data_IF_362341768879
#
_entry.id   IF_362341768879
#
_cell.length_a   1.000
_cell.length_b   1.000
_cell.length_c   1.000
_cell.angle_alpha   90.00
_cell.angle_beta   90.00
_cell.angle_gamma   90.00
#
_symmetry.space_group_name_H-M   'P 1'
#
loop_
_entity.id
_entity.type
_entity.pdbx_description
1 polymer ?
#
# COMPACT_ATOMS: atom_id res chain seq x y z
N UNK A 1 10.77 74.32 -18.72
CA UNK A 1 9.67 73.35 -18.89
C UNK A 1 9.75 71.96 -19.38
N UNK A 2 10.63 71.39 -18.86
CA UNK A 2 11.36 69.97 -18.96
C UNK A 2 11.12 69.18 -17.81
N UNK A 3 10.43 69.62 -16.45
CA UNK A 3 10.72 68.30 -15.48
C UNK A 3 10.00 67.76 -15.36
N UNK A 4 8.18 67.86 -15.97
CA UNK A 4 6.99 67.05 -15.84
C UNK A 4 6.80 66.05 -16.35
N UNK A 5 7.47 65.06 -16.82
CA UNK A 5 6.92 64.16 -17.54
C UNK A 5 7.67 62.88 -17.19
N UNK A 6 9.00 62.66 -16.36
CA UNK A 6 9.21 62.17 -15.62
C UNK A 6 8.89 61.36 -14.80
N UNK A 7 8.27 62.42 -13.58
CA UNK A 7 7.45 61.76 -12.63
C UNK A 7 6.10 61.37 -12.58
N UNK A 8 5.84 60.97 -13.79
CA UNK A 8 4.84 60.15 -14.22
C UNK A 8 4.81 58.74 -14.72
N UNK A 9 5.81 58.42 -15.49
CA UNK A 9 6.40 56.89 -15.94
C UNK A 9 6.39 56.43 -14.49
N UNK A 10 6.92 56.85 -13.59
CA UNK A 10 7.82 55.95 -12.23
C UNK A 10 6.30 55.29 -11.30
N UNK A 11 5.40 56.24 -11.58
CA UNK A 11 4.45 55.89 -10.59
C UNK A 11 3.24 54.24 -11.28
N UNK A 12 3.12 54.34 -12.34
CA UNK A 12 2.74 52.90 -12.57
C UNK A 12 3.31 51.91 -12.81
N UNK A 13 4.25 51.26 -12.58
CA UNK A 13 5.19 50.24 -12.15
C UNK A 13 5.27 49.36 -10.95
N UNK A 14 4.62 50.24 -10.12
CA UNK A 14 4.61 49.88 -8.69
C UNK A 14 3.19 49.07 -8.32
N UNK A 15 2.34 49.36 -9.41
CA UNK A 15 0.77 48.71 -8.93
C UNK A 15 0.64 47.41 -9.61
N UNK A 16 1.72 46.60 -10.41
CA UNK A 16 1.48 45.59 -11.24
C UNK A 16 1.51 44.01 -10.70
N UNK A 17 2.99 44.40 -9.16
CA UNK A 17 3.01 42.93 -8.79
C UNK A 17 2.39 42.94 -7.37
N UNK A 18 1.33 42.88 -7.00
CA UNK A 18 0.81 42.62 -5.70
C UNK A 18 -0.52 41.44 -6.12
N UNK A 19 -0.78 40.53 -7.08
CA UNK A 19 -1.98 39.91 -7.24
C UNK A 19 -1.54 38.59 -8.20
N UNK A 20 -0.52 37.87 -7.39
CA UNK A 20 -0.20 36.53 -7.71
C UNK A 20 -0.06 35.37 -6.92
N UNK A 21 -0.65 36.15 -5.83
CA UNK A 21 -0.58 35.07 -4.39
C UNK A 21 -1.85 34.47 -3.89
N UNK A 22 -2.90 33.95 -4.80
CA UNK A 22 -3.75 34.05 -4.04
C UNK A 22 -4.05 32.69 -4.91
N UNK A 23 -4.56 31.58 -4.12
CA UNK A 23 -5.38 30.24 -4.18
C UNK A 23 -3.99 29.21 -5.07
N UNK A 24 -3.57 28.67 -3.62
CA UNK A 24 -3.90 27.01 -3.48
C UNK A 24 -4.45 27.48 -2.13
N UNK A 25 -5.78 26.96 -1.85
CA UNK A 25 -6.41 26.41 -1.06
C UNK A 25 -6.36 25.29 -1.11
N UNK A 26 -5.47 24.74 -0.06
CA UNK A 26 -4.87 22.69 -0.30
C UNK A 26 -6.52 22.58 -0.08
N UNK A 27 -6.55 21.46 -1.20
CA UNK A 27 -7.72 20.16 -1.24
C UNK A 27 -8.06 19.29 0.05
N UNK A 28 -7.44 20.34 1.05
CA UNK A 28 -7.51 19.50 1.99
C UNK A 28 -9.05 20.12 3.02
N UNK A 29 -9.81 20.66 2.65
CA UNK A 29 -11.32 21.24 3.24
C UNK A 29 -12.20 20.30 2.64
N UNK A 30 -11.63 18.93 1.51
CA UNK A 30 -12.92 18.33 1.52
C UNK A 30 -12.74 17.47 2.06
N UNK A 31 -12.08 16.67 3.06
CA UNK A 31 -11.84 15.32 3.58
C UNK A 31 -11.85 15.65 5.42
N UNK A 32 -13.07 16.69 5.73
CA UNK A 32 -13.39 16.65 7.02
C UNK A 32 -11.53 17.16 7.87
N UNK A 33 -11.03 17.63 7.40
CA UNK A 33 -9.60 17.62 8.25
C UNK A 33 -8.73 16.56 8.59
N UNK A 34 -9.42 15.00 7.96
CA UNK A 34 -8.21 14.02 7.76
C UNK A 34 -7.29 13.78 7.35
N UNK A 35 -6.13 13.13 7.87
CA UNK A 35 -5.05 13.16 6.92
C UNK A 35 -5.52 11.59 5.96
N UNK A 36 -5.38 11.98 4.87
CA UNK A 36 -5.69 10.68 3.52
C UNK A 36 -4.45 10.51 2.99
N UNK A 37 -4.62 8.82 3.52
CA UNK A 37 -3.53 7.77 3.40
C UNK A 37 -3.98 6.74 2.39
N UNK A 38 -3.31 6.54 1.21
CA UNK A 38 -3.58 5.70 0.16
C UNK A 38 -2.94 4.29 0.04
N UNK A 39 -3.63 2.92 0.12
CA UNK A 39 -2.34 1.66 -0.14
C UNK A 39 -2.75 1.62 -1.57
N UNK A 40 -2.12 1.61 -2.24
CA UNK A 40 -2.04 0.95 -3.62
C UNK A 40 -1.18 -0.31 -3.48
N UNK A 41 -2.07 -1.48 -4.54
CA UNK A 41 -1.09 -2.47 -4.22
C UNK A 41 -1.56 -3.95 -4.91
N UNK A 42 -1.45 -4.97 -4.26
CA UNK A 42 -1.93 -6.34 -5.27
C UNK A 42 -2.89 -6.96 -4.16
N UNK A 43 -2.95 -8.13 -4.49
CA UNK A 43 -3.39 -8.98 -3.32
C UNK A 43 -3.07 -9.13 -1.75
N UNK A 44 -1.72 -8.52 -1.54
CA UNK A 44 -1.54 -8.81 -0.08
C UNK A 44 -1.88 -7.11 0.50
N UNK A 45 -2.12 -6.46 -0.39
CA UNK A 45 -2.91 -5.38 -0.11
C UNK A 45 -4.42 -5.33 0.39
N UNK A 46 -4.58 -5.57 -0.52
CA UNK A 46 -6.61 -6.16 -0.72
C UNK A 46 -7.10 -6.57 0.34
N UNK A 47 -6.55 -8.33 0.69
CA UNK A 47 -7.04 -9.04 1.72
C UNK A 47 -8.07 -9.39 1.36
N UNK A 48 -8.37 -9.85 0.43
CA UNK A 48 -10.09 -10.49 -0.22
C UNK A 48 -10.25 -11.45 0.47
N UNK A 49 -9.29 -12.82 0.98
CA UNK A 49 -10.07 -13.67 1.69
C UNK A 49 -10.21 -13.45 3.11
N UNK A 50 -9.23 -12.79 3.92
CA UNK A 50 -9.59 -12.19 5.07
C UNK A 50 -10.78 -11.56 5.07
N UNK A 51 -11.68 -10.86 4.06
CA UNK A 51 -12.32 -10.00 4.24
C UNK A 51 -14.10 -10.99 3.62
N UNK A 52 -13.52 -11.98 3.01
CA UNK A 52 -14.65 -12.99 2.89
C UNK A 52 -14.90 -13.49 4.27
N UNK A 53 -13.90 -13.99 4.92
CA UNK A 53 -13.81 -14.91 6.35
C UNK A 53 -14.16 -13.98 7.50
N UNK A 54 -13.88 -13.22 7.40
CA UNK A 54 -14.21 -11.99 8.60
C UNK A 54 -14.71 -10.57 8.05
N UNK A 55 -15.52 -10.40 7.40
CA UNK A 55 -16.68 -9.62 6.51
C UNK A 55 -16.75 -8.27 7.98
N UNK A 56 -16.75 -8.37 9.06
CA UNK A 56 -16.90 -7.22 10.04
C UNK A 56 -15.73 -7.05 10.31
N UNK A 57 -14.39 -7.33 10.16
CA UNK A 57 -13.05 -6.83 10.59
C UNK A 57 -12.61 -6.88 11.65
N UNK A 58 -11.82 -6.13 11.83
CA UNK A 58 -10.62 -4.98 11.14
C UNK A 58 -10.29 -5.23 10.51
N UNK A 59 -10.21 -4.45 9.47
CA UNK A 59 -9.19 -5.01 8.15
C UNK A 59 -8.07 -3.84 8.05
N UNK A 60 -7.08 -4.07 7.40
CA UNK A 60 -5.62 -3.26 6.87
C UNK A 60 -5.75 -2.12 7.61
N UNK A 61 -6.89 -1.34 6.72
CA UNK A 61 -6.75 0.35 6.90
C UNK A 61 -6.83 0.74 8.21
N UNK A 62 -8.30 -0.37 8.40
CA UNK A 62 -8.91 0.14 9.53
C UNK A 62 -8.05 0.08 10.98
N UNK A 63 -7.52 -1.20 11.17
CA UNK A 63 -6.37 -1.40 12.20
C UNK A 63 -4.95 -0.29 11.87
N UNK A 64 -4.87 -0.10 10.95
CA UNK A 64 -3.97 1.10 10.72
C UNK A 64 -4.27 2.59 11.24
N UNK A 65 -5.61 3.31 10.99
CA UNK A 65 -6.72 4.26 11.63
C UNK A 65 -6.19 4.20 13.07
N UNK A 66 -7.20 3.04 13.64
CA UNK A 66 -7.07 2.45 14.93
C UNK A 66 -5.25 2.33 15.78
N UNK A 67 -4.40 2.40 15.23
CA UNK A 67 -3.03 2.22 16.31
C UNK A 67 -2.59 3.57 15.59
N UNK A 68 -3.18 4.52 14.78
CA UNK A 68 -2.62 5.57 14.90
C UNK A 68 -3.26 6.89 15.36
N UNK A 69 -4.67 6.30 16.00
CA UNK A 69 -5.60 7.42 16.47
C UNK A 69 -5.17 6.68 18.17
N UNK A 70 -4.54 5.42 18.30
CA UNK A 70 -3.87 5.38 20.25
C UNK A 70 -2.81 6.48 20.35
N UNK A 71 -1.84 6.84 19.24
CA UNK A 71 -1.24 7.44 20.04
C UNK A 71 -1.42 8.61 20.21
N UNK A 72 -2.71 9.30 20.19
CA UNK A 72 -3.34 10.11 20.81
C UNK A 72 -3.17 11.58 20.59
N UNK A 73 -1.88 12.06 19.90
CA UNK A 73 -1.56 13.19 19.94
C UNK A 73 -1.30 13.37 18.08
N UNK A 74 -1.60 12.66 17.32
CA UNK A 74 -1.58 12.85 15.93
C UNK A 74 -3.31 13.10 15.64
N UNK A 75 -3.28 14.05 14.35
CA UNK A 75 -4.43 14.29 13.96
C UNK A 75 -5.50 12.76 13.08
N UNK A 76 -6.76 13.30 13.32
CA UNK A 76 -7.36 11.97 12.87
C UNK A 76 -6.85 11.29 11.14
N UNK A 77 -6.97 10.79 10.62
CA UNK A 77 -6.72 10.16 9.37
C UNK A 77 -7.65 8.79 9.06
N UNK A 78 -7.65 9.41 7.71
CA UNK A 78 -8.16 8.13 6.67
C UNK A 78 -7.43 7.12 5.94
N UNK A 79 -7.80 6.00 5.98
CA UNK A 79 -6.44 5.32 4.97
C UNK A 79 -7.78 4.44 3.53
N UNK A 80 -7.37 4.97 2.73
CA UNK A 80 -8.16 4.13 1.27
C UNK A 80 -7.46 2.65 1.25
N UNK A 81 -8.36 1.77 1.48
CA UNK A 81 -7.48 0.68 0.17
C UNK A 81 -7.78 0.60 -0.81
N UNK A 82 -6.92 0.25 -1.42
CA UNK A 82 -6.89 0.44 -3.41
C UNK A 82 -6.37 -0.70 -3.57
N UNK A 83 -5.87 -1.67 -2.85
CA UNK A 83 -5.19 -2.78 -3.45
C UNK A 83 -6.36 -3.97 -4.47
N UNK A 84 -5.55 -4.89 -5.53
CA UNK A 84 -6.50 -5.52 -6.53
C UNK A 84 -5.99 -6.77 -6.21
N UNK A 85 -6.28 -8.16 -6.35
CA UNK A 85 -5.99 -9.16 -6.25
C UNK A 85 -5.19 -9.56 -7.71
N UNK A 86 -4.10 -10.27 -7.84
CA UNK A 86 -3.68 -10.36 -9.13
C UNK A 86 -3.26 -8.92 -9.69
N UNK A 87 -3.66 -8.19 -9.11
CA UNK A 87 -2.71 -6.30 -9.63
C UNK A 87 -1.42 -6.61 -10.44
N UNK A 88 -1.07 -5.96 -11.23
CA UNK A 88 0.56 -5.62 -11.20
C UNK A 88 0.32 -4.03 -12.30
N UNK A 89 1.29 -3.93 -12.21
CA UNK A 89 1.79 -1.94 -12.92
C UNK A 89 1.38 -1.51 -13.56
N UNK A 90 1.56 -2.31 -14.61
CA UNK A 90 0.78 -2.47 -16.41
C UNK A 90 -0.18 -2.07 -16.53
N UNK A 91 -0.93 -3.38 -15.19
CA UNK A 91 -3.05 -3.78 -15.52
C UNK A 91 -3.01 -2.45 -14.69
N UNK A 92 -2.83 -2.09 -13.69
CA UNK A 92 -3.43 -0.77 -13.14
C UNK A 92 -3.66 0.52 -14.06
N UNK A 93 -2.74 0.68 -14.53
CA UNK A 93 -2.04 1.61 -15.72
C UNK A 93 -2.99 1.34 -17.16
N UNK A 94 -2.88 -0.07 -17.92
CA UNK A 94 -3.48 -0.33 -18.96
C UNK A 94 -5.00 -0.26 -18.64
N UNK A 95 -5.47 -1.08 -18.18
CA UNK A 95 -6.84 -0.68 -17.81
C UNK A 95 -7.52 0.01 -17.49
N UNK A 96 -7.02 2.01 -17.08
CA UNK A 96 -7.48 2.86 -17.12
C UNK A 96 -7.96 2.65 -15.60
N UNK A 97 -7.39 1.75 -14.70
CA UNK A 97 -8.45 1.65 -13.00
C UNK A 97 -7.24 2.55 -12.22
N UNK A 98 -6.17 2.95 -12.93
CA UNK A 98 -5.30 4.14 -12.49
C UNK A 98 -5.88 5.49 -12.13
N UNK A 99 -6.96 5.72 -12.64
CA UNK A 99 -7.78 7.07 -12.98
C UNK A 99 -8.99 6.92 -11.51
N UNK A 100 -9.54 6.09 -11.19
CA UNK A 100 -10.32 5.62 -10.10
C UNK A 100 -9.66 4.87 -8.62
N UNK A 101 -8.17 4.59 -8.97
CA UNK A 101 -7.53 3.99 -7.74
C UNK A 101 -6.67 4.69 -7.09
N UNK A 102 -6.36 5.99 -7.71
CA UNK A 102 -5.64 6.73 -7.33
C UNK A 102 -5.80 7.95 -8.08
N UNK A 103 -5.56 8.63 -8.90
CA UNK A 103 -5.45 10.11 -9.95
C UNK A 103 -6.68 10.88 -9.93
N UNK A 104 -7.65 10.41 -9.32
CA UNK A 104 -9.43 11.36 -8.96
C UNK A 104 -9.47 11.31 -7.43
N UNK A 105 -8.59 10.54 -6.76
CA UNK A 105 -8.82 10.14 -5.42
C UNK A 105 -8.24 11.95 -4.86
N UNK A 106 -8.96 13.12 -3.72
CA UNK A 106 -8.96 14.33 -3.67
C UNK A 106 -7.91 14.30 -2.31
N UNK A 107 -6.96 15.55 -2.05
CA UNK A 107 -6.25 15.37 -0.75
C UNK A 107 -5.32 14.79 -0.22
N UNK A 108 -4.57 13.26 -1.24
CA UNK A 108 -4.23 12.29 -0.64
C UNK A 108 -2.43 13.49 -0.25
N UNK A 109 -2.25 12.89 1.27
CA UNK A 109 -0.82 12.75 2.16
C UNK A 109 -0.06 12.14 1.97
N UNK A 110 -0.72 10.48 1.80
CA UNK A 110 0.51 9.96 1.99
C UNK A 110 0.05 8.97 1.03
N UNK A 111 1.04 8.17 0.03
CA UNK A 111 0.51 7.37 -0.74
C UNK A 111 1.96 5.72 -0.94
N UNK A 112 1.06 4.87 -0.13
CA UNK A 112 1.96 3.62 -0.21
C UNK A 112 1.94 2.85 -1.57
N UNK A 113 2.91 2.23 -2.27
CA UNK A 113 3.10 1.72 -3.48
C UNK A 113 3.56 0.46 -3.10
N UNK A 114 3.09 -0.80 -3.33
CA UNK A 114 3.69 -1.91 -2.68
C UNK A 114 3.02 -2.91 -4.27
N UNK A 115 4.02 -3.09 -5.35
CA UNK A 115 3.87 -3.94 -6.60
C UNK A 115 5.11 -4.93 -6.32
N UNK A 116 5.25 -5.75 -6.82
CA UNK A 116 6.29 -6.47 -7.59
C UNK A 116 5.78 -8.72 -7.41
N UNK A 117 4.91 -8.43 -7.25
CA UNK A 117 5.08 -10.05 -6.13
C UNK A 117 4.31 -10.22 -7.89
N UNK A 118 2.86 -10.38 -8.85
CA UNK A 118 2.12 -10.41 -9.97
C UNK A 118 3.19 -9.82 -11.25
N UNK A 119 3.66 -8.58 -10.78
CA UNK A 119 5.06 -8.18 -11.80
C UNK A 119 5.60 -9.00 -12.75
N UNK A 120 6.45 -10.00 -11.28
CA UNK A 120 7.37 -10.98 -11.57
C UNK A 120 6.72 -11.96 -11.81
N UNK A 121 5.59 -11.97 -12.00
CA UNK A 121 5.05 -13.41 -12.35
C UNK A 121 3.96 -13.31 -14.23
N UNK A 122 4.04 -12.13 -14.34
CA UNK A 122 3.33 -11.79 -15.52
C UNK A 122 4.27 -10.70 -16.64
N UNK A 123 5.25 -10.05 -16.36
CA UNK A 123 6.62 -9.01 -17.05
C UNK A 123 7.67 -9.85 -17.51
N UNK A 124 7.48 -10.27 -18.75
CA UNK A 124 8.50 -10.67 -19.56
C UNK A 124 10.19 -9.92 -19.08
N UNK A 125 11.18 -10.39 -18.83
CA UNK A 125 12.63 -9.06 -19.23
C UNK A 125 11.62 -8.89 -17.19
N UNK A 126 11.30 -9.27 -16.81
CA UNK A 126 11.04 -8.65 -15.46
C UNK A 126 12.24 -6.85 -14.80
N UNK A 127 13.33 -8.19 -14.41
CA UNK A 127 14.47 -7.21 -13.96
C UNK A 127 14.75 -5.97 -14.71
N UNK A 128 14.27 -5.68 -15.72
CA UNK A 128 14.28 -4.50 -16.58
C UNK A 128 13.21 -3.90 -16.95
N UNK A 129 12.36 -4.39 -16.45
CA UNK A 129 11.09 -3.72 -17.02
C UNK A 129 10.11 -3.35 -15.85
N UNK A 130 10.23 -3.99 -14.70
CA UNK A 130 9.52 -3.47 -13.80
C UNK A 130 9.93 -1.76 -12.99
N UNK A 131 11.34 -1.84 -12.78
CA UNK A 131 11.63 -0.76 -12.76
C UNK A 131 11.61 0.68 -13.50
N UNK A 132 11.09 0.50 -14.74
CA UNK A 132 10.49 1.07 -15.46
C UNK A 132 8.90 1.88 -15.10
N UNK A 133 8.10 0.06 -14.96
CA UNK A 133 6.87 0.39 -14.72
C UNK A 133 6.73 1.56 -12.98
N UNK A 134 7.14 1.23 -12.46
CA UNK A 134 7.13 1.86 -11.20
C UNK A 134 7.91 3.36 -11.29
N UNK A 135 8.79 3.74 -12.00
CA UNK A 135 9.09 4.68 -12.36
C UNK A 135 8.02 5.78 -12.88
N UNK A 136 7.09 4.83 -13.59
CA UNK A 136 6.24 5.52 -14.92
C UNK A 136 4.89 5.88 -13.70
N UNK A 137 4.39 4.89 -13.01
CA UNK A 137 3.96 4.58 -11.91
C UNK A 137 4.25 5.64 -10.71
N UNK A 138 5.61 6.14 -10.45
CA UNK A 138 5.35 7.01 -9.37
C UNK A 138 5.09 8.31 -10.35
N UNK A 139 6.17 8.69 -11.63
CA UNK A 139 5.52 9.88 -12.20
C UNK A 139 3.73 10.22 -12.72
N UNK A 140 3.02 9.52 -12.65
CA UNK A 140 1.71 9.94 -12.70
C UNK A 140 1.15 10.23 -11.13
N UNK A 141 1.97 9.30 -10.09
CA UNK A 141 1.33 9.81 -8.96
C UNK A 141 1.72 11.27 -8.68
N UNK A 142 2.81 11.72 -9.21
CA UNK A 142 3.37 12.97 -8.63
C UNK A 142 2.98 14.28 -9.37
N UNK A 143 2.11 14.05 -10.57
CA UNK A 143 1.54 14.55 -11.34
C UNK A 143 0.25 14.80 -10.76
N UNK A 144 -0.97 13.71 -10.63
CA UNK A 144 -1.87 14.00 -10.07
C UNK A 144 -1.85 14.67 -8.35
N UNK A 145 -0.94 14.12 -8.07
CA UNK A 145 -1.11 14.46 -6.09
C UNK A 145 0.69 15.50 -6.14
N UNK A 146 0.81 16.48 -6.60
CA UNK A 146 1.90 17.12 -6.18
C UNK A 146 2.25 17.07 -4.86
N UNK A 147 1.19 17.57 -3.97
CA UNK A 147 1.63 17.22 -2.36
C UNK A 147 1.95 16.12 -1.49
N UNK A 148 1.45 15.25 -2.24
CA UNK A 148 1.19 13.54 -1.39
C UNK A 148 2.82 12.90 -1.53
N UNK A 149 2.98 12.21 -0.25
CA UNK A 149 4.53 12.24 0.12
C UNK A 149 3.93 10.90 -0.84
N UNK A 150 5.34 9.74 -1.39
CA UNK A 150 4.78 8.79 -2.26
C UNK A 150 5.97 7.82 -1.48
N UNK A 151 5.30 6.92 -1.10
CA UNK A 151 6.33 5.83 -0.46
C UNK A 151 6.35 4.34 -0.86
N UNK A 152 7.06 4.15 -1.99
CA UNK A 152 7.62 2.98 -2.22
C UNK A 152 7.91 1.86 -1.27
N UNK A 153 7.37 0.75 -0.97
CA UNK A 153 7.17 -0.35 0.22
C UNK A 153 7.74 -1.20 -0.46
N UNK A 154 8.44 -2.22 0.30
CA UNK A 154 9.28 -3.64 -0.20
C UNK A 154 7.98 -4.44 0.04
N UNK A 155 8.07 -5.63 -0.72
CA UNK A 155 6.97 -6.67 -0.77
C UNK A 155 7.17 -7.51 0.64
N UNK A 156 6.86 -8.16 1.17
CA UNK A 156 6.46 -9.54 2.33
C UNK A 156 7.05 -10.50 1.82
N UNK A 157 8.07 -11.68 2.26
CA UNK A 157 8.24 -12.84 1.80
C UNK A 157 7.42 -13.42 1.48
N UNK A 158 6.85 -13.47 0.24
CA UNK A 158 5.94 -14.26 -0.91
C UNK A 158 6.66 -15.49 -1.45
N UNK A 159 7.56 -14.70 -2.42
CA UNK A 159 8.34 -15.94 -2.98
C UNK A 159 9.57 -16.35 -2.05
N UNK A 160 10.41 -17.16 -3.14
CA UNK A 160 11.64 -17.73 -2.14
C UNK A 160 12.32 -16.44 -1.79
N UNK A 161 13.51 -16.83 -0.81
CA UNK A 161 13.95 -15.65 -0.27
C UNK A 161 15.41 -14.82 -1.60
N UNK A 162 15.53 -15.55 -2.39
CA UNK A 162 16.52 -14.74 -3.66
C UNK A 162 15.31 -14.11 -4.14
N UNK A 163 14.22 -14.12 -4.82
CA UNK A 163 13.14 -13.87 -5.53
C UNK A 163 12.94 -12.41 -4.71
N UNK A 164 12.63 -12.75 -3.70
CA UNK A 164 12.41 -12.13 -2.55
C UNK A 164 12.84 -10.47 -2.55
N UNK A 165 14.55 -10.62 -2.18
CA UNK A 165 15.53 -9.54 -2.34
C UNK A 165 15.70 -8.77 -3.17
N UNK A 166 15.88 -9.91 -4.39
CA UNK A 166 16.11 -9.26 -5.80
C UNK A 166 14.61 -7.93 -6.35
N UNK A 167 13.30 -8.88 -5.98
CA UNK A 167 12.20 -7.87 -6.13
C UNK A 167 12.14 -6.15 -5.37
N UNK A 168 12.89 -6.75 -4.18
CA UNK A 168 12.44 -5.67 -2.89
C UNK A 168 13.79 -4.63 -3.33
N UNK A 169 14.76 -5.14 -3.71
CA UNK A 169 16.37 -4.47 -4.07
C UNK A 169 15.79 -3.51 -5.57
N UNK A 170 15.20 -3.79 -6.46
CA UNK A 170 14.64 -3.14 -7.62
C UNK A 170 13.84 -1.86 -7.19
N UNK A 171 12.94 -2.80 -5.79
CA UNK A 171 11.79 -1.11 -5.51
C UNK A 171 12.54 -0.16 -4.91
N UNK A 172 14.22 -0.56 -3.93
CA UNK A 172 14.56 0.47 -3.34
C UNK A 172 15.87 0.91 -4.91
N UNK A 173 16.12 0.56 -5.50
CA UNK A 173 16.94 1.26 -6.49
C UNK A 173 15.62 2.42 -7.14
N UNK A 174 14.91 1.99 -7.63
CA UNK A 174 13.91 2.85 -7.97
C UNK A 174 14.01 3.93 -7.25
N UNK A 175 13.42 3.88 -5.76
CA UNK A 175 13.48 5.28 -5.03
C UNK A 175 14.50 6.09 -4.54
N UNK A 176 15.58 5.26 -4.59
CA UNK A 176 16.64 6.03 -4.13
C UNK A 176 17.12 6.74 -5.76
N UNK A 177 16.63 6.37 -7.08
CA UNK A 177 16.74 7.41 -8.34
C UNK A 177 15.49 8.31 -8.25
N UNK A 178 14.50 8.25 -7.87
CA UNK A 178 13.48 8.99 -7.35
C UNK A 178 13.51 9.95 -6.34
N UNK A 179 14.40 9.81 -5.70
CA UNK A 179 14.48 10.48 -4.56
C UNK A 179 13.29 10.28 -3.37
N UNK A 180 13.39 9.28 -2.93
CA UNK A 180 11.63 8.75 -2.13
C UNK A 180 12.47 7.63 -1.03
N UNK A 181 11.55 8.07 0.05
CA UNK A 181 12.28 7.24 0.85
C UNK A 181 11.21 6.19 1.07
N UNK A 182 12.08 4.76 0.94
CA UNK A 182 11.45 3.60 1.25
C UNK A 182 10.67 3.25 2.57
N UNK A 183 9.43 2.40 2.47
CA UNK A 183 9.45 1.93 3.88
C UNK A 183 9.54 0.07 3.54
N UNK A 184 10.18 0.07 4.59
CA UNK A 184 11.27 -1.56 4.72
C UNK A 184 10.42 -2.14 5.30
N UNK A 185 9.02 -2.98 4.46
CA UNK A 185 8.60 -3.58 5.40
C UNK A 185 8.82 -5.45 5.50
N UNK A 186 9.45 -5.84 4.70
CA UNK A 186 10.22 -6.94 4.44
C UNK A 186 11.07 -7.74 5.70
N UNK A 187 11.82 -6.70 6.12
CA UNK A 187 12.58 -7.14 7.47
C UNK A 187 11.47 -7.45 8.95
N UNK A 188 11.06 -6.75 9.02
CA UNK A 188 10.03 -6.72 10.53
C UNK A 188 8.79 -8.37 9.98
N UNK A 189 8.28 -8.38 8.88
CA UNK A 189 7.76 -9.52 8.79
C UNK A 189 8.16 -10.85 8.77
N UNK A 190 9.38 -10.99 8.05
CA UNK A 190 10.25 -11.94 7.97
C UNK A 190 10.75 -12.45 9.42
N UNK A 191 11.28 -11.40 10.21
CA UNK A 191 11.25 -11.49 11.63
C UNK A 191 10.01 -12.56 12.05
N UNK A 192 9.17 -11.93 11.96
CA UNK A 192 7.67 -12.23 12.46
C UNK A 192 7.62 -14.20 12.21
N UNK A 193 7.77 -14.37 10.76
CA UNK A 193 7.66 -15.85 9.79
C UNK A 193 8.47 -16.33 11.05
N UNK A 194 9.66 -16.34 11.33
CA UNK A 194 10.47 -17.21 11.88
C UNK A 194 10.16 -17.70 13.42
N UNK A 195 9.08 -16.91 13.77
CA UNK A 195 8.49 -17.47 14.98
C UNK A 195 7.73 -18.37 15.21
N UNK A 196 7.76 -19.14 13.74
CA UNK A 196 6.75 -19.74 13.64
C UNK A 196 6.11 -20.53 12.46
N UNK A 197 5.90 -21.89 12.22
CA UNK A 197 6.25 -22.36 10.50
C UNK A 197 4.36 -21.60 9.98
N UNK A 198 4.90 -20.45 9.10
CA UNK A 198 3.97 -20.07 8.60
C UNK A 198 2.37 -19.72 9.20
N UNK A 199 3.21 -18.64 10.44
CA UNK A 199 1.88 -18.23 11.54
C UNK A 199 1.06 -16.89 10.98
N UNK A 200 1.47 -16.38 10.17
CA UNK A 200 1.07 -15.14 9.34
C UNK A 200 0.43 -15.60 8.37
N UNK A 201 0.22 -16.38 7.69
CA UNK A 201 -0.24 -16.85 6.59
C UNK A 201 -1.48 -17.74 6.67
N UNK A 202 -2.81 -17.51 5.77
CA UNK A 202 -3.97 -18.92 6.02
C UNK A 202 -3.41 -19.67 4.77
N UNK A 203 -4.28 -20.90 5.18
CA UNK A 203 -4.03 -21.76 3.97
C UNK A 203 -5.10 -21.80 3.02
N UNK A 204 -5.01 -22.22 1.76
CA UNK A 204 -6.11 -22.28 0.77
C UNK A 204 -5.03 -23.70 0.11
N UNK A 205 -6.35 -24.73 0.26
CA UNK A 205 -6.04 -26.25 -0.01
C UNK A 205 -6.80 -26.62 -1.02
N UNK A 206 -6.97 -27.06 -2.62
CA UNK A 206 -7.78 -27.66 -3.10
C UNK A 206 -8.30 -28.84 -2.48
N UNK A 207 -9.67 -28.52 -2.17
CA UNK A 207 -10.84 -29.44 -1.82
C UNK A 207 -10.56 -30.82 -2.13
N UNK A 208 -10.53 -30.72 -3.78
CA UNK A 208 -9.82 -32.13 -4.39
C UNK A 208 -8.71 -32.84 -4.02
N UNK A 209 -7.84 -32.06 -3.56
CA UNK A 209 -6.53 -33.23 -3.52
C UNK A 209 -6.67 -33.16 -1.58
N UNK A 210 -7.46 -33.20 -0.85
CA UNK A 210 -8.30 -33.34 0.44
C UNK A 210 -8.78 -34.87 0.39
N UNK A 211 -7.67 -36.13 1.20
CA UNK A 211 -8.27 -37.51 1.09
C UNK A 211 -9.48 -37.52 1.52
N UNK A 212 -10.30 -38.68 1.30
CA UNK A 212 -12.30 -38.55 1.35
C UNK A 212 -12.52 -38.43 3.00
N UNK A 213 -11.46 -39.21 3.26
CA UNK A 213 -11.44 -39.25 5.37
C UNK A 213 -11.36 -38.07 5.75
N UNK A 214 -11.21 -36.97 5.27
CA UNK A 214 -11.04 -35.81 6.18
C UNK A 214 -11.87 -34.66 5.39
N UNK A 215 -13.37 -35.14 4.58
CA UNK A 215 -14.18 -34.47 4.16
C UNK A 215 -15.01 -33.76 4.87
N UNK A 216 -15.11 -34.20 5.91
CA UNK A 216 -16.58 -34.40 6.95
C UNK A 216 -15.44 -33.40 8.17
N UNK A 217 -13.97 -33.56 8.20
CA UNK A 217 -13.01 -32.74 8.68
C UNK A 217 -13.15 -31.12 8.69
N UNK A 218 -12.75 -31.29 6.99
CA UNK A 218 -13.19 -29.55 6.34
C UNK A 218 -14.01 -29.24 6.20
N UNK A 219 -15.54 -29.66 5.72
CA UNK A 219 -16.30 -28.87 5.54
C UNK A 219 -16.86 -27.78 6.00
N UNK A 220 -16.51 -27.36 7.29
CA UNK A 220 -16.54 -25.89 8.14
C UNK A 220 -15.66 -24.58 6.98
N UNK A 221 -14.91 -25.11 6.34
CA UNK A 221 -13.92 -24.38 5.97
C UNK A 221 -14.10 -24.35 4.46
N UNK A 222 -14.72 -24.97 3.87
CA UNK A 222 -15.03 -25.26 2.22
C UNK A 222 -15.51 -23.61 1.72
N UNK A 223 -15.11 -23.39 0.79
CA UNK A 223 -15.58 -22.19 0.17
C UNK A 223 -15.09 -22.23 -1.32
N UNK A 224 -16.32 -22.58 -2.40
CA UNK A 224 -16.21 -23.37 -3.93
C UNK A 224 -15.45 -24.44 -3.91
N UNK A 225 -13.92 -24.24 -4.37
CA UNK A 225 -13.31 -25.39 -5.01
C UNK A 225 -12.42 -25.42 -3.76
N UNK A 226 -11.81 -24.58 -2.92
CA UNK A 226 -11.24 -24.71 -1.79
C UNK A 226 -11.47 -25.04 -0.29
N UNK A 227 -10.76 -25.39 0.50
CA UNK A 227 -10.57 -24.97 2.02
C UNK A 227 -9.93 -23.74 2.21
N UNK A 228 -10.33 -23.29 2.50
CA UNK A 228 -9.92 -21.70 3.26
C UNK A 228 -9.55 -21.77 4.78
N UNK A 229 -8.44 -21.66 5.70
CA UNK A 229 -8.23 -22.07 6.90
C UNK A 229 -7.47 -20.79 7.41
N UNK A 230 -7.95 -19.69 8.01
CA UNK A 230 -7.61 -18.45 8.68
C UNK A 230 -6.43 -18.58 9.57
N UNK A 231 -6.02 -19.30 10.25
CA UNK A 231 -5.42 -19.77 11.05
C UNK A 231 -4.04 -21.62 11.20
N UNK A 232 -4.40 -21.82 12.15
CA UNK A 232 -3.53 -22.94 12.19
C UNK A 232 -4.19 -24.30 12.67
N UNK A 233 -5.37 -24.02 12.53
CA UNK A 233 -6.66 -25.37 13.66
C UNK A 233 -6.75 -26.62 12.69
N UNK A 234 -6.09 -26.67 11.82
CA UNK A 234 -5.98 -27.82 10.76
C UNK A 234 -4.61 -28.30 10.41
N UNK A 235 -3.67 -27.56 10.73
CA UNK A 235 -2.32 -27.98 10.23
C UNK A 235 -1.93 -29.29 11.17
N UNK A 236 -1.51 -29.40 12.67
CA UNK A 236 -1.64 -30.61 13.31
C UNK A 236 -1.96 -32.05 12.40
N UNK A 237 -3.02 -31.94 11.31
CA UNK A 237 -3.86 -32.84 10.99
C UNK A 237 -3.27 -32.97 9.49
N UNK A 238 -3.14 -31.91 9.10
CA UNK A 238 -3.36 -31.72 7.30
C UNK A 238 -1.88 -31.26 6.76
N UNK A 239 -0.72 -30.94 7.97
CA UNK A 239 0.73 -30.41 7.65
C UNK A 239 1.47 -31.31 6.61
N UNK A 240 1.25 -32.76 6.65
CA UNK A 240 1.42 -33.90 5.75
C UNK A 240 1.23 -33.87 4.23
N UNK A 241 0.10 -32.92 4.15
CA UNK A 241 -0.28 -33.04 2.65
C UNK A 241 0.72 -31.95 1.71
N UNK A 242 0.76 -32.26 0.77
CA UNK A 242 2.04 -31.54 -0.05
C UNK A 242 1.24 -30.32 -0.69
N UNK A 243 2.05 -29.74 0.03
CA UNK A 243 1.68 -27.66 -1.06
C UNK A 243 0.76 -27.14 0.20
N UNK A 244 0.14 -27.72 1.54
CA UNK A 244 -0.62 -27.04 2.69
C UNK A 244 -0.39 -26.15 3.24
N UNK A 245 0.96 -25.46 3.01
CA UNK A 245 1.76 -24.85 3.55
C UNK A 245 2.63 -23.39 2.32
N UNK A 246 1.70 -23.55 0.93
CA UNK A 246 2.36 -23.23 -0.47
C UNK A 246 1.84 -21.72 -0.45
N UNK A 247 0.02 -21.45 0.37
CA UNK A 247 -0.29 -20.03 0.01
C UNK A 247 0.81 -18.96 1.05
N UNK A 248 0.94 -18.63 0.67
CA UNK A 248 1.95 -16.89 1.45
C UNK A 248 1.22 -15.63 1.93
N UNK A 249 0.11 -15.86 1.62
CA UNK A 249 -0.99 -14.64 2.01
C UNK A 249 -1.30 -14.21 2.89
N UNK A 250 -0.90 -13.40 3.52
CA UNK A 250 -1.43 -12.83 4.85
C UNK A 250 -2.88 -13.71 5.46
N UNK A 251 -2.54 -14.18 6.83
CA UNK A 251 -3.79 -14.00 7.55
C UNK A 251 -4.13 -12.61 8.42
N UNK A 252 -5.51 -12.83 9.08
CA UNK A 252 -5.29 -11.55 9.87
C UNK A 252 -3.98 -11.44 11.38
N UNK A 253 -3.30 -12.14 11.44
CA UNK A 253 -1.86 -11.75 12.17
C UNK A 253 -1.34 -11.30 10.94
N UNK A 254 -0.89 -11.58 9.94
CA UNK A 254 0.19 -11.07 9.10
C UNK A 254 -0.06 -9.70 8.65
N UNK A 255 -1.69 -9.06 8.79
CA UNK A 255 -2.10 -7.74 8.35
C UNK A 255 -2.11 -7.42 9.57
N UNK A 256 -2.32 -7.28 10.44
CA UNK A 256 -1.64 -6.64 11.84
C UNK A 256 -0.15 -6.66 12.13
N UNK A 257 0.63 -6.81 11.76
CA UNK A 257 2.23 -6.91 11.39
C UNK A 257 2.40 -6.19 10.59
N UNK A 258 1.63 -6.04 9.12
CA UNK A 258 1.66 -5.12 8.54
C UNK A 258 1.12 -3.33 8.75
N UNK A 259 0.08 -4.03 9.32
CA UNK A 259 -0.85 -2.43 10.07
C UNK A 259 0.39 -1.75 10.58
N UNK A 260 1.02 -2.22 11.93
CA UNK A 260 1.84 -1.98 12.78
C UNK A 260 2.95 -1.28 12.38
N UNK A 261 3.53 -1.81 11.73
CA UNK A 261 4.92 -1.34 10.84
C UNK A 261 4.74 0.20 10.34
N UNK A 262 3.16 -0.28 9.29
CA UNK A 262 2.76 1.00 8.67
C UNK A 262 2.53 2.03 9.62
N UNK A 263 2.07 2.09 10.91
CA UNK A 263 1.32 2.61 11.89
C UNK A 263 2.55 3.49 12.24
N UNK A 264 3.78 2.57 12.83
CA UNK A 264 4.84 3.07 13.31
C UNK A 264 5.88 4.02 11.86
N UNK A 265 5.99 3.73 10.74
CA UNK A 265 6.37 4.41 9.64
C UNK A 265 5.39 5.65 9.75
N UNK A 266 4.36 5.76 9.60
CA UNK A 266 3.72 6.70 8.93
C UNK A 266 3.64 8.04 10.38
N UNK A 267 3.81 7.70 12.04
CA UNK A 267 2.99 8.29 12.78
C UNK A 267 4.11 9.65 12.85
N UNK A 268 5.65 9.15 12.70
CA UNK A 268 6.44 10.44 12.89
C UNK A 268 7.11 11.30 11.80
N UNK A 269 5.99 10.67 10.44
CA UNK A 269 5.88 11.27 9.43
C UNK A 269 4.83 12.77 9.68
N UNK A 270 3.77 12.08 10.67
CA UNK A 270 2.22 13.02 10.54
C UNK A 270 3.10 13.54 11.74
N UNK A 271 3.65 13.55 12.68
CA UNK A 271 3.82 14.67 13.61
C UNK A 271 4.60 15.72 12.95
N UNK A 272 5.78 15.74 12.25
CA UNK A 272 6.74 16.14 11.76
C UNK A 272 5.64 17.38 10.50
N UNK A 273 4.89 16.55 9.01
CA UNK A 273 3.98 17.54 8.31
C UNK A 273 3.46 18.10 9.25
N UNK A 274 2.32 17.69 10.02
CA UNK A 274 1.56 18.11 11.17
C UNK A 274 1.72 18.62 12.55
N UNK A 275 2.40 19.28 12.74
CA UNK A 275 2.77 19.44 14.64
C UNK A 275 1.94 19.70 15.29
N UNK A 276 1.56 19.20 16.43
CA UNK A 276 0.22 19.11 16.95
C UNK A 276 0.31 20.79 18.00
N UNK A 277 -0.65 21.43 17.57
CA UNK A 277 -0.98 22.86 17.68
C UNK A 277 -0.69 23.49 19.28
#
# INVERSE_FOLDING_TARGET
MENNVMNKLLNTAFAALAVLSLLTIPARAEHEGKIQVLLLGDSTTEGSIPRIMKPKGPHLEKVIEQLLAAEGDLPSTHVIQSGVSGEYIRRLIDSGRYDKAAAKLPGLDYIFVRYGINDRARVEDFENEFPKHLHELIGLLRRDHPQAIIVPTTNIPFSGPEETAMMNDLVRQVAAKENLAVFDLNPRYAAELKKGMNVLNYRRYPLAKVPEKFHELVKPYVHGASVLVMSNELDGILDHLPGWFSDRHPNLAGYNVIADETAKYLAPLIREKFPPK
#
